data_IF_114484373585
#
_entry.id   IF_114484373585
#
_cell.length_a   1.000
_cell.length_b   1.000
_cell.length_c   1.000
_cell.angle_alpha   90.00
_cell.angle_beta   90.00
_cell.angle_gamma   90.00
#
_symmetry.space_group_name_H-M   'P 1'
#
loop_
_entity.id
_entity.type
_entity.pdbx_description
1 polymer ?
#
# COMPACT_ATOMS: atom_id res chain seq x y z
N UNK A 1 42.15 21.41 2.31
CA UNK A 1 41.54 20.47 3.39
C UNK A 1 39.96 21.18 3.09
N UNK A 2 39.59 22.30 2.68
CA UNK A 2 37.94 22.37 2.43
C UNK A 2 37.06 21.67 0.90
N UNK A 3 37.90 21.41 -0.15
CA UNK A 3 38.23 20.66 -1.16
C UNK A 3 37.42 19.07 -0.94
N UNK A 4 38.23 18.63 0.00
CA UNK A 4 38.25 17.04 0.46
C UNK A 4 37.40 17.01 1.08
N UNK A 5 36.96 17.35 1.83
CA UNK A 5 35.53 17.61 2.90
C UNK A 5 34.01 17.32 1.70
N UNK A 6 34.11 18.20 0.48
CA UNK A 6 33.10 18.75 -0.36
C UNK A 6 33.35 17.39 -0.95
N UNK A 7 34.31 17.07 -1.40
CA UNK A 7 34.30 15.68 -2.33
C UNK A 7 34.14 14.64 -1.69
N UNK A 8 34.53 14.49 -0.17
CA UNK A 8 33.80 13.05 0.58
C UNK A 8 32.33 13.49 0.51
N UNK A 9 31.85 14.19 0.77
CA UNK A 9 30.24 15.06 1.21
C UNK A 9 29.19 14.35 -0.11
N UNK A 10 29.95 14.74 -1.51
CA UNK A 10 29.42 14.46 -2.58
C UNK A 10 29.11 13.04 -2.55
N UNK A 11 30.17 12.56 -2.67
CA UNK A 11 31.04 10.80 -2.46
C UNK A 11 29.98 10.43 -1.76
N UNK A 12 29.11 10.64 -0.06
CA UNK A 12 28.63 9.96 0.20
C UNK A 12 26.89 10.07 -0.31
N UNK A 13 26.33 11.44 -0.78
CA UNK A 13 25.29 11.26 -1.14
C UNK A 13 24.90 11.16 -2.74
N UNK A 14 25.99 10.07 -3.34
CA UNK A 14 26.09 9.98 -4.45
C UNK A 14 26.01 7.85 -4.01
N UNK A 15 26.33 7.30 -2.77
CA UNK A 15 26.33 6.49 -2.39
C UNK A 15 25.03 6.49 -1.92
N UNK A 16 24.43 7.24 -1.05
CA UNK A 16 23.04 7.23 -0.44
C UNK A 16 22.33 7.60 -1.41
N UNK A 17 22.02 8.44 -2.81
CA UNK A 17 21.37 8.13 -3.61
C UNK A 17 21.09 6.80 -4.61
N UNK A 18 22.60 5.97 -4.62
CA UNK A 18 22.73 4.63 -5.36
C UNK A 18 21.80 3.68 -4.26
N UNK A 19 21.51 4.31 -3.23
CA UNK A 19 20.72 2.81 -2.21
C UNK A 19 19.28 3.64 -2.03
N UNK A 20 19.09 4.56 -2.17
CA UNK A 20 17.45 4.92 -2.54
C UNK A 20 17.33 4.50 -3.77
N UNK A 21 16.52 3.58 -3.48
CA UNK A 21 15.50 2.83 -4.49
C UNK A 21 14.14 3.08 -4.19
N UNK A 22 13.63 4.22 -5.20
CA UNK A 22 12.52 4.55 -5.54
C UNK A 22 11.50 3.50 -5.41
N UNK A 23 10.54 3.49 -4.40
CA UNK A 23 9.42 2.40 -4.83
C UNK A 23 8.95 2.45 -6.04
N UNK A 24 8.67 1.84 -6.83
CA UNK A 24 7.96 1.51 -8.56
C UNK A 24 6.32 0.87 -7.84
N UNK A 25 5.50 0.24 -8.70
CA UNK A 25 4.38 -0.29 -8.75
C UNK A 25 4.38 -1.85 -8.73
N UNK A 26 5.78 -2.37 -8.80
CA UNK A 26 6.22 -3.76 -8.51
C UNK A 26 7.47 -4.14 -7.95
N UNK A 27 7.23 -2.84 -6.88
CA UNK A 27 8.63 -2.80 -6.24
C UNK A 27 9.47 -3.83 -5.05
N UNK A 28 8.64 -4.93 -5.16
CA UNK A 28 9.25 -5.94 -4.41
C UNK A 28 9.28 -6.85 -4.77
N UNK A 29 11.13 -7.27 -4.92
CA UNK A 29 11.76 -8.25 -5.42
C UNK A 29 11.33 -9.74 -5.52
N UNK A 30 10.96 -10.00 -4.37
CA UNK A 30 10.69 -11.79 -3.45
C UNK A 30 9.07 -12.25 -4.42
N UNK A 31 8.17 -10.60 -4.84
CA UNK A 31 7.01 -11.07 -5.02
C UNK A 31 6.19 -10.30 -6.23
N UNK A 32 7.46 -9.74 -6.73
CA UNK A 32 6.76 -8.78 -8.13
C UNK A 32 6.57 -9.84 -9.26
N UNK A 33 5.00 -9.29 -10.11
CA UNK A 33 4.21 -9.75 -10.14
C UNK A 33 3.46 -10.97 -10.29
N UNK A 34 3.59 -11.19 -8.70
CA UNK A 34 2.65 -12.47 -8.16
C UNK A 34 1.37 -11.67 -7.75
N UNK A 35 0.42 -12.57 -6.75
CA UNK A 35 -0.22 -12.38 -6.35
C UNK A 35 -0.32 -11.57 -4.61
N UNK A 36 1.21 -11.78 -4.14
CA UNK A 36 1.25 -11.07 -3.33
C UNK A 36 1.99 -9.72 -3.47
N UNK A 37 1.82 -8.99 -4.41
CA UNK A 37 2.75 -7.93 -4.93
C UNK A 37 2.25 -6.77 -4.76
N UNK A 38 2.29 -5.89 -3.92
CA UNK A 38 1.78 -4.92 -3.50
C UNK A 38 2.11 -3.40 -4.36
N UNK A 39 0.56 -3.08 -5.33
CA UNK A 39 1.04 -1.92 -6.11
C UNK A 39 0.86 -0.90 -5.30
N UNK A 40 0.11 -0.54 -4.35
CA UNK A 40 -0.14 0.45 -3.82
C UNK A 40 -0.28 0.86 -2.34
N UNK A 41 -0.19 1.75 -1.11
CA UNK A 41 -0.65 1.58 -0.08
C UNK A 41 -0.90 3.53 0.05
N UNK A 42 -2.24 3.31 0.22
CA UNK A 42 -3.22 4.91 0.87
C UNK A 42 -3.51 4.54 2.21
N UNK A 43 -3.29 6.23 2.58
CA UNK A 43 -3.63 6.19 4.47
C UNK A 43 -4.13 7.76 4.43
N UNK A 44 -5.64 7.66 4.84
CA UNK A 44 -5.98 9.29 4.98
C UNK A 44 -7.37 9.16 5.40
N UNK A 45 -7.80 10.64 5.76
CA UNK A 45 -8.56 10.86 6.71
C UNK A 45 -10.31 11.18 5.10
N UNK A 46 -11.28 10.07 5.49
CA UNK A 46 -12.13 10.09 4.46
C UNK A 46 -12.68 11.68 4.21
N UNK A 47 -13.27 12.91 4.84
CA UNK A 47 -13.28 13.73 4.89
C UNK A 47 -12.01 14.70 5.65
N UNK A 48 -11.84 15.80 5.57
CA UNK A 48 -11.35 17.23 6.63
C UNK A 48 -11.86 16.68 7.85
N UNK A 49 -10.82 16.69 8.88
CA UNK A 49 -10.95 16.42 10.34
C UNK A 49 -12.00 15.00 10.63
N UNK A 50 -12.01 14.33 9.71
CA UNK A 50 -12.77 12.57 10.39
C UNK A 50 -12.32 12.27 11.97
N UNK A 51 -13.30 11.53 12.25
CA UNK A 51 -12.94 10.27 13.39
C UNK A 51 -12.34 9.10 12.95
N UNK A 52 -12.09 9.01 11.62
CA UNK A 52 -12.19 8.00 10.67
C UNK A 52 -11.08 7.65 10.18
N UNK A 53 -9.65 6.84 9.71
CA UNK A 53 -8.81 6.72 8.81
C UNK A 53 -9.26 5.50 8.29
N UNK A 54 -8.78 5.89 6.48
CA UNK A 54 -9.22 4.50 5.76
C UNK A 54 -7.62 4.40 5.37
N UNK A 55 -7.11 3.11 5.14
CA UNK A 55 -6.50 2.11 4.60
C UNK A 55 -7.19 1.63 3.17
N UNK A 56 -6.01 1.99 2.21
CA UNK A 56 -6.29 1.25 0.91
C UNK A 56 -4.76 0.26 1.03
N UNK A 57 -4.93 -0.94 0.58
CA UNK A 57 -4.06 -1.39 -0.27
C UNK A 57 -4.36 -2.34 -1.50
N UNK A 58 -3.36 -2.16 -2.26
CA UNK A 58 -3.54 -2.27 -4.18
C UNK A 58 -2.38 -3.71 -3.96
N UNK A 59 -2.64 -4.65 -4.30
CA UNK A 59 -2.39 -5.71 -4.60
C UNK A 59 -2.74 -6.19 -6.58
N UNK A 60 -1.95 -6.41 -7.07
CA UNK A 60 -2.33 -7.13 -8.41
C UNK A 60 -3.08 -5.77 -9.38
N UNK A 61 -2.00 -5.57 -10.53
CA UNK A 61 -2.91 -4.84 -11.48
C UNK A 61 -2.87 -5.59 -13.05
N UNK A 62 -3.64 -4.96 -13.92
CA UNK A 62 -3.89 -5.40 -15.67
C UNK A 62 -3.60 -4.59 -16.23
N UNK A 63 -2.83 -3.39 -15.87
CA UNK A 63 -2.02 -2.24 -16.66
C UNK A 63 -1.51 -2.73 -17.39
N UNK A 64 -0.45 -4.19 -17.42
CA UNK A 64 0.18 -4.68 -18.36
C UNK A 64 -0.41 -6.20 -17.91
N UNK A 65 -0.20 -6.85 -19.47
CA UNK A 65 -0.72 -8.29 -19.72
C UNK A 65 0.29 -9.26 -19.43
N UNK A 66 1.16 -9.30 -18.83
CA UNK A 66 1.91 -9.69 -17.88
C UNK A 66 1.71 -10.04 -16.32
N UNK A 67 1.17 -9.10 -15.67
CA UNK A 67 0.86 -9.21 -14.34
C UNK A 67 0.01 -9.90 -14.01
N UNK A 68 -0.19 -10.55 -12.57
CA UNK A 68 -1.27 -11.24 -11.87
C UNK A 68 -2.40 -10.08 -11.79
N UNK A 69 -3.59 -10.72 -11.74
CA UNK A 69 -4.74 -9.99 -11.78
C UNK A 69 -5.76 -11.17 -11.51
N UNK A 70 -6.74 -10.90 -10.81
CA UNK A 70 -8.34 -11.29 -10.68
C UNK A 70 -8.60 -11.86 -9.21
N UNK A 71 -7.61 -12.47 -8.68
CA UNK A 71 -8.43 -13.26 -7.33
C UNK A 71 -7.10 -12.82 -6.10
N UNK A 72 -7.63 -12.87 -5.24
CA UNK A 72 -6.72 -12.92 -3.89
C UNK A 72 -6.77 -14.51 -4.00
N UNK A 73 -4.83 -14.75 -3.00
CA UNK A 73 -4.41 -16.00 -3.09
C UNK A 73 -4.74 -16.36 -1.58
N UNK A 74 -5.45 -17.49 -1.19
CA UNK A 74 -5.58 -17.85 0.23
C UNK A 74 -4.97 -18.15 1.17
N UNK A 75 -3.56 -18.06 0.68
CA UNK A 75 -2.42 -18.41 1.64
C UNK A 75 -1.35 -17.37 1.23
N UNK A 76 -2.24 -15.84 0.84
CA UNK A 76 -1.02 -14.75 1.56
C UNK A 76 -1.71 -13.91 2.40
N UNK A 77 -1.24 -13.70 3.73
CA UNK A 77 -1.85 -12.58 4.51
C UNK A 77 -1.26 -11.33 4.25
N UNK A 78 -2.05 -9.82 4.08
CA UNK A 78 -2.23 -9.07 3.95
C UNK A 78 -2.19 -8.03 5.42
N UNK A 79 -1.18 -7.52 5.83
CA UNK A 79 -1.32 -6.65 6.80
C UNK A 79 -0.37 -5.25 6.36
N UNK A 80 -1.33 -4.26 7.40
CA UNK A 80 -1.34 -3.23 7.67
C UNK A 80 -0.72 -2.92 9.24
N UNK A 81 0.75 -2.61 9.32
CA UNK A 81 1.61 -2.72 9.82
C UNK A 81 1.14 -0.75 10.67
N UNK A 82 0.96 -0.86 12.25
CA UNK A 82 0.74 0.81 12.24
C UNK A 82 1.86 0.88 13.81
N UNK A 83 2.34 2.06 13.31
CA UNK A 83 3.51 2.65 14.49
C UNK A 83 2.70 3.84 15.06
N UNK A 84 2.08 3.62 16.22
CA UNK A 84 1.67 5.00 17.34
C UNK A 84 2.45 5.83 17.47
N UNK A 85 3.88 5.48 18.19
CA UNK A 85 4.91 6.40 18.67
C UNK A 85 5.95 6.87 18.26
N UNK A 86 6.22 6.15 16.95
CA UNK A 86 7.34 6.69 16.20
C UNK A 86 8.82 5.95 16.05
N UNK A 87 8.75 5.10 16.83
CA UNK A 87 9.77 4.12 16.98
C UNK A 87 10.13 3.22 15.54
N UNK A 88 9.36 3.31 14.54
CA UNK A 88 9.46 2.46 14.30
C UNK A 88 9.05 0.86 13.57
N UNK A 89 8.68 0.53 14.83
CA UNK A 89 7.95 -0.77 15.09
C UNK A 89 6.16 -0.94 15.17
N UNK A 90 5.93 -1.78 14.58
CA UNK A 90 4.36 -2.08 14.75
C UNK A 90 4.31 -1.86 16.22
N UNK A 91 3.20 -0.92 16.22
CA UNK A 91 2.43 -1.41 17.60
C UNK A 91 0.66 -2.25 17.42
N UNK A 92 0.16 -1.78 16.41
CA UNK A 92 -0.90 -2.51 16.05
C UNK A 92 -1.03 -2.85 14.60
N UNK A 93 -1.71 -3.93 13.95
CA UNK A 93 -1.70 -4.69 13.07
C UNK A 93 -3.30 -4.87 12.28
N UNK A 94 -3.42 -4.55 11.54
CA UNK A 94 -4.97 -4.99 10.89
C UNK A 94 -4.76 -5.55 9.81
N UNK A 95 -5.09 -6.73 9.52
CA UNK A 95 -4.50 -8.23 8.89
C UNK A 95 -5.93 -8.34 7.74
N UNK A 96 -5.71 -8.98 6.89
CA UNK A 96 -6.72 -8.75 5.42
C UNK A 96 -6.42 -10.24 5.30
N UNK A 97 -6.90 -11.69 4.94
CA UNK A 97 -7.16 -13.19 4.30
C UNK A 97 -7.80 -13.38 3.93
N UNK A 98 -7.96 -13.69 2.36
CA UNK A 98 -9.53 -13.97 1.45
C UNK A 98 -9.57 -16.07 2.38
N UNK A 99 -10.68 -16.66 2.26
CA UNK A 99 -11.21 -17.97 2.20
C UNK A 99 -12.68 -17.80 1.98
N UNK A 100 -12.66 -18.59 0.71
CA UNK A 100 -14.08 -19.41 0.47
C UNK A 100 -14.97 -17.98 -0.07
N UNK A 101 -14.45 -17.42 -0.84
CA UNK A 101 -14.53 -16.07 -1.74
C UNK A 101 -14.65 -14.86 -1.09
N UNK A 102 -14.93 -14.85 0.54
CA UNK A 102 -15.07 -13.85 1.72
C UNK A 102 -13.44 -13.10 1.88
N UNK A 103 -12.99 -11.93 2.34
CA UNK A 103 -11.61 -11.48 2.63
C UNK A 103 -12.41 -10.85 3.98
N UNK A 104 -11.38 -12.16 5.32
CA UNK A 104 -11.55 -11.82 6.35
C UNK A 104 -10.59 -10.47 7.10
N UNK A 105 -11.25 -9.89 7.53
CA UNK A 105 -10.25 -8.58 8.47
C UNK A 105 -10.36 -9.03 10.04
N UNK A 106 -8.74 -8.69 10.79
CA UNK A 106 -8.76 -9.08 12.05
C UNK A 106 -7.95 -7.27 12.13
N UNK A 107 -7.82 -7.29 13.64
CA UNK A 107 -7.46 -6.01 14.20
C UNK A 107 -8.29 -4.62 14.19
N UNK A 108 -7.80 -3.52 14.74
CA UNK A 108 -6.59 -3.69 14.66
C UNK A 108 -6.33 -3.87 16.21
N UNK A 109 -5.38 -4.81 16.56
CA UNK A 109 -4.51 -5.41 17.77
C UNK A 109 -3.19 -5.00 17.86
N UNK A 110 -2.31 -5.00 19.19
CA UNK A 110 -0.84 -5.06 19.29
C UNK A 110 -0.31 -7.10 18.38
N UNK A 111 0.04 -6.64 17.80
CA UNK A 111 0.31 -8.21 17.06
C UNK A 111 1.11 -9.43 18.20
N UNK A 112 1.23 -10.19 17.63
CA UNK A 112 2.25 -11.69 18.71
C UNK A 112 3.22 -11.29 18.63
N UNK A 113 3.76 -10.96 16.91
CA UNK A 113 5.55 -10.84 16.78
C UNK A 113 5.65 -9.58 16.01
N UNK A 114 6.80 -8.80 16.09
CA UNK A 114 7.21 -7.80 14.99
C UNK A 114 7.95 -7.83 14.40
N UNK A 115 7.70 -7.50 12.92
CA UNK A 115 8.86 -7.17 12.19
C UNK A 115 9.02 -8.63 11.15
N UNK A 116 9.44 -9.41 10.33
CA UNK A 116 8.99 -9.74 9.49
C UNK A 116 8.18 -11.58 9.79
N UNK A 117 7.90 -11.76 10.85
CA UNK A 117 6.93 -12.93 10.49
C UNK A 117 5.76 -12.94 11.21
N UNK A 118 4.80 -12.59 10.84
CA UNK A 118 3.70 -12.30 11.39
C UNK A 118 2.28 -13.58 11.17
N UNK A 119 1.50 -13.82 12.28
CA UNK A 119 0.37 -15.08 12.49
C UNK A 119 -0.94 -14.34 12.23
N UNK A 120 -1.82 -15.03 11.93
CA UNK A 120 -3.23 -14.36 11.73
C UNK A 120 -4.13 -14.31 13.43
N UNK A 121 -4.02 -13.07 12.98
CA UNK A 121 -4.60 -12.23 14.63
C UNK A 121 -6.37 -13.22 14.89
N UNK A 122 -6.56 -14.65 14.85
CA UNK A 122 -7.38 -15.02 14.83
C UNK A 122 -8.49 -15.49 15.97
N UNK A 123 -7.91 -14.28 16.71
CA UNK A 123 -8.79 -14.03 18.71
C UNK A 123 -9.23 -12.64 18.21
N UNK A 124 -8.85 -11.88 17.23
CA UNK A 124 -9.25 -10.08 17.56
C UNK A 124 -9.82 -10.19 15.80
N UNK A 125 -11.14 -10.96 15.43
CA UNK A 125 -11.69 -10.30 13.96
C UNK A 125 -12.57 -9.15 14.39
N UNK A 126 -12.22 -8.41 13.43
CA UNK A 126 -12.71 -7.21 12.63
C UNK A 126 -14.30 -7.22 12.17
N UNK A 127 -14.39 -8.27 10.99
CA UNK A 127 -15.67 -8.62 10.44
C UNK A 127 -15.16 -9.43 9.00
N UNK A 128 -15.89 -9.42 7.86
CA UNK A 128 -15.68 -9.58 6.99
C UNK A 128 -16.59 -9.52 5.73
N UNK A 129 -16.18 -9.57 4.39
CA UNK A 129 -17.21 -8.53 3.70
C UNK A 129 -16.55 -10.02 2.34
N UNK A 130 -17.61 -10.18 1.27
CA UNK A 130 -17.74 -10.65 0.37
C UNK A 130 -16.80 -10.39 -0.68
N UNK A 131 -15.72 -11.04 -1.40
CA UNK A 131 -15.06 -10.54 -2.72
C UNK A 131 -16.09 -10.15 -3.47
N UNK A 132 -15.86 -8.86 -3.87
CA UNK A 132 -17.06 -8.32 -5.23
C UNK A 132 -16.05 -8.51 -6.31
N UNK A 133 -16.86 -8.50 -7.45
CA UNK A 133 -16.59 -8.40 -8.79
C UNK A 133 -16.74 -6.81 -9.45
N UNK A 134 -17.37 -6.42 -10.26
CA UNK A 134 -17.87 -5.01 -11.01
C UNK A 134 -18.63 -4.13 -10.47
N UNK A 135 -20.02 -4.99 -9.59
CA UNK A 135 -20.68 -4.32 -8.25
C UNK A 135 -20.28 -4.01 -6.72
N UNK A 136 -19.57 -2.90 -5.83
CA UNK A 136 -19.16 -3.20 -4.82
C UNK A 136 -20.00 -3.83 -3.76
N UNK A 137 -19.31 -4.72 -3.00
CA UNK A 137 -20.03 -4.66 -1.74
C UNK A 137 -19.17 -4.31 -0.38
N UNK A 138 -20.02 -3.80 0.48
CA UNK A 138 -19.25 -3.53 1.96
C UNK A 138 -19.63 -3.82 2.37
N UNK A 139 -18.48 -3.64 3.94
CA UNK A 139 -19.57 -4.45 5.06
C UNK A 139 -19.40 -3.23 6.18
N UNK A 140 -20.25 -2.94 7.05
CA UNK A 140 -20.34 -2.72 8.38
C UNK A 140 -19.84 -3.61 9.38
N UNK A 141 -18.93 -3.04 10.08
CA UNK A 141 -18.70 -4.14 11.85
C UNK A 141 -19.25 -3.58 12.59
N UNK A 142 -19.58 -4.32 13.75
CA UNK A 142 -19.99 -3.83 14.80
C UNK A 142 -19.00 -2.85 15.44
N UNK A 143 -17.75 -2.94 15.40
CA UNK A 143 -17.13 -1.88 15.80
C UNK A 143 -17.08 -0.26 15.22
N UNK A 144 -17.98 -0.09 13.65
CA UNK A 144 -17.77 0.86 13.74
C UNK A 144 -16.92 0.89 11.94
N UNK A 145 -16.11 -0.12 11.70
CA UNK A 145 -15.27 0.06 10.77
C UNK A 145 -15.94 -0.57 9.22
N UNK A 146 -15.74 0.19 8.18
CA UNK A 146 -16.42 -0.50 6.85
C UNK A 146 -15.05 -1.05 6.03
N UNK A 147 -15.47 -2.36 5.50
CA UNK A 147 -14.60 -3.34 4.87
C UNK A 147 -15.30 -2.99 3.42
N UNK A 148 -13.78 -3.47 2.71
CA UNK A 148 -13.86 -3.62 0.82
C UNK A 148 -13.05 -4.70 0.59
N UNK A 149 -12.98 -5.80 -0.42
CA UNK A 149 -12.31 -6.36 -1.26
C UNK A 149 -12.91 -6.64 -2.47
N UNK A 150 -12.08 -6.52 -3.78
CA UNK A 150 -12.46 -6.46 -4.96
C UNK A 150 -11.47 -5.83 -5.97
N UNK A 151 -11.75 -5.83 -7.31
CA UNK A 151 -11.18 -5.24 -8.11
C UNK A 151 -11.54 -3.31 -8.18
N UNK A 152 -10.61 -2.48 -8.31
CA UNK A 152 -11.33 -1.32 -8.48
C UNK A 152 -10.36 -0.16 -9.22
N UNK A 153 -10.97 0.73 -9.94
CA UNK A 153 -9.90 1.10 -10.80
C UNK A 153 -8.79 2.13 -10.33
N UNK A 154 -7.59 1.43 -11.08
CA UNK A 154 -6.67 1.81 -11.05
C UNK A 154 -6.18 3.55 -10.38
N UNK A 155 -5.25 4.15 -9.39
CA UNK A 155 -6.15 5.84 -9.27
C UNK A 155 -5.05 6.50 -9.72
N UNK A 156 -3.94 5.78 -10.77
CA UNK A 156 -3.01 6.55 -11.43
C UNK A 156 -3.52 7.17 -13.20
N UNK A 157 -3.03 8.10 -13.16
CA UNK A 157 -3.20 8.66 -14.44
C UNK A 157 -2.11 9.19 -14.66
N UNK A 158 -1.41 8.63 -16.04
CA UNK A 158 0.28 8.78 -15.99
C UNK A 158 0.15 7.90 -17.81
N UNK A 159 0.86 9.01 -18.46
CA UNK A 159 1.78 7.95 -20.15
C UNK A 159 3.39 7.56 -19.62
N UNK A 160 2.65 5.82 -19.00
CA UNK A 160 3.72 5.41 -18.38
C UNK A 160 4.97 4.93 -19.52
N UNK A 161 4.17 4.74 -21.01
CA UNK A 161 5.14 4.21 -22.15
C UNK A 161 5.49 5.25 -22.72
N UNK A 162 5.24 6.93 -22.38
CA UNK A 162 6.25 8.15 -22.58
C UNK A 162 7.47 8.08 -21.99
N UNK A 163 6.76 8.02 -20.49
CA UNK A 163 7.83 8.15 -19.63
C UNK A 163 9.25 7.43 -19.69
N UNK A 164 8.92 6.01 -19.88
CA UNK A 164 9.82 5.02 -20.48
C UNK A 164 10.65 5.13 -21.61
N UNK A 165 9.50 5.42 -22.64
CA UNK A 165 10.80 6.36 -23.59
C UNK A 165 11.69 7.84 -23.33
N UNK A 166 11.69 8.14 -22.61
CA UNK A 166 12.00 9.68 -22.01
C UNK A 166 12.89 8.84 -21.68
N UNK A 167 12.87 8.43 -20.53
CA UNK A 167 14.05 7.97 -19.51
C UNK A 167 15.12 7.01 -20.34
N UNK A 168 14.73 6.17 -21.50
CA UNK A 168 15.07 4.97 -22.39
C UNK A 168 15.51 6.27 -23.57
N UNK A 169 15.73 7.47 -23.74
CA UNK A 169 16.14 8.53 -24.60
C UNK A 169 15.52 8.04 -25.76
N UNK A 170 14.12 7.29 -26.45
CA UNK A 170 13.72 6.91 -27.12
C UNK A 170 12.64 8.06 -27.81
N UNK A 171 12.60 8.90 -26.80
CA UNK A 171 11.84 10.24 -26.80
C UNK A 171 12.40 11.46 -26.88
N UNK A 172 13.18 11.95 -27.57
CA UNK A 172 13.73 12.82 -27.23
C UNK A 172 12.74 14.64 -27.11
N UNK A 173 11.86 14.43 -27.82
CA UNK A 173 10.48 15.49 -27.60
C UNK A 173 10.65 15.53 -25.90
N UNK A 174 10.84 14.41 -25.43
CA UNK A 174 10.42 14.75 -23.76
C UNK A 174 8.49 14.38 -23.55
N UNK A 175 7.75 14.79 -22.81
CA UNK A 175 6.98 14.36 -22.35
C UNK A 175 5.75 15.22 -23.03
N UNK A 176 5.13 14.36 -23.98
CA UNK A 176 3.68 14.63 -24.77
C UNK A 176 2.63 15.57 -23.77
N UNK A 177 1.95 16.99 -24.70
CA UNK A 177 0.90 17.54 -24.55
C UNK A 177 0.05 16.47 -24.21
N UNK A 178 -0.93 17.46 -22.88
CA UNK A 178 -1.83 16.49 -22.78
C UNK A 178 -3.32 16.38 -23.45
N UNK A 179 -3.30 16.55 -24.62
CA UNK A 179 -3.94 15.81 -25.65
C UNK A 179 -3.41 14.92 -27.02
N UNK A 180 -2.12 15.27 -26.20
CA UNK A 180 -1.50 13.70 -26.87
C UNK A 180 -1.33 12.46 -26.36
N UNK A 181 -0.79 12.81 -25.00
CA UNK A 181 -0.56 11.74 -23.18
C UNK A 181 -1.62 11.30 -23.64
N UNK A 182 -1.16 9.58 -23.01
CA UNK A 182 -2.00 8.54 -23.12
C UNK A 182 -1.84 8.36 -21.88
N UNK A 183 -3.21 8.32 -20.79
CA UNK A 183 -3.66 7.58 -19.80
C UNK A 183 -3.13 6.29 -19.97
N UNK A 184 -1.91 5.40 -19.20
CA UNK A 184 -2.03 4.14 -19.69
C UNK A 184 -2.75 3.09 -18.50
N UNK A 185 -3.47 3.79 -17.79
CA UNK A 185 -3.94 3.25 -16.01
C UNK A 185 -5.65 3.25 -16.46
N UNK A 186 -5.98 4.08 -18.06
CA UNK A 186 -7.67 4.58 -17.99
C UNK A 186 -8.13 2.77 -18.26
N UNK A 187 -9.09 2.81 -17.51
CA UNK A 187 -10.08 1.02 -17.41
C UNK A 187 -9.62 0.19 -17.03
N UNK A 188 -7.56 0.87 -16.50
CA UNK A 188 -7.30 -0.52 -15.27
C UNK A 188 -8.09 -0.63 -13.93
N UNK A 189 -7.41 -1.70 -13.94
CA UNK A 189 -8.16 -2.15 -12.36
C UNK A 189 -6.56 -2.75 -11.45
N UNK A 190 -6.97 -2.52 -10.12
CA UNK A 190 -5.85 -3.08 -9.05
C UNK A 190 -7.18 -4.14 -8.01
N UNK A 191 -6.22 -5.19 -7.46
CA UNK A 191 -7.65 -5.44 -6.54
C UNK A 191 -6.84 -5.19 -5.66
N UNK A 192 -8.51 -4.26 -4.45
CA UNK A 192 -8.42 -3.82 -3.43
C UNK A 192 -8.36 -4.34 -2.17
N UNK A 193 -7.96 -3.93 -1.28
CA UNK A 193 -8.56 -4.67 0.23
C UNK A 193 -8.45 -3.04 0.61
N UNK A 194 -9.58 -2.45 1.13
CA UNK A 194 -9.77 -1.30 2.04
C UNK A 194 -10.72 -1.32 3.29
N UNK A 195 -9.90 -0.84 4.52
CA UNK A 195 -10.37 -0.44 5.71
C UNK A 195 -10.82 1.12 6.04
N UNK A 196 -11.80 1.35 6.37
CA UNK A 196 -12.45 2.17 6.97
C UNK A 196 -12.48 1.90 8.94
N UNK A 197 -11.28 2.54 9.50
CA UNK A 197 -11.84 2.50 10.37
C UNK A 197 -11.54 3.61 11.63
N UNK A 198 -12.66 3.45 13.15
CA UNK A 198 -12.37 4.81 13.68
C UNK A 198 -11.40 4.82 14.40
N UNK A 199 -10.83 6.18 14.74
CA UNK A 199 -9.94 6.37 15.05
C UNK A 199 -9.80 5.79 16.81
N UNK A 200 -10.75 5.54 17.56
CA UNK A 200 -10.86 5.46 18.53
C UNK A 200 -10.45 3.89 18.54
N UNK A 201 -10.43 2.94 18.05
CA UNK A 201 -9.73 1.85 17.59
C UNK A 201 -8.38 2.13 17.42
N UNK A 202 -7.54 2.81 16.94
CA UNK A 202 -6.20 3.04 16.73
C UNK A 202 -5.43 3.91 18.02
N UNK A 203 -6.33 4.49 18.83
CA UNK A 203 -5.62 5.33 19.69
C UNK A 203 -5.05 6.82 19.30
N UNK A 204 -4.23 7.30 20.31
CA UNK A 204 -4.02 9.21 19.91
C UNK A 204 -2.47 8.52 19.58
N UNK A 205 -1.69 8.88 18.18
CA UNK A 205 -0.36 8.81 17.70
C UNK A 205 0.17 9.68 18.74
N UNK A 206 1.33 9.15 19.27
CA UNK A 206 2.35 9.59 19.66
C UNK A 206 3.82 10.25 18.87
N UNK A 207 3.60 9.12 17.55
CA UNK A 207 4.64 9.49 16.38
C UNK A 207 4.41 11.21 15.59
N UNK A 208 5.57 11.48 15.54
CA UNK A 208 5.47 12.68 14.92
C UNK A 208 5.78 12.59 13.34
N UNK A 209 5.04 13.11 12.24
CA UNK A 209 6.00 13.68 10.88
C UNK A 209 6.89 14.72 11.10
N UNK A 210 7.84 15.09 9.84
CA UNK A 210 8.53 15.95 9.81
C UNK A 210 8.16 17.51 10.18
N UNK A 211 6.81 17.59 9.74
CA UNK A 211 6.12 18.88 10.28
C UNK A 211 5.81 19.13 11.50
N UNK A 212 6.21 18.00 12.32
CA UNK A 212 5.64 17.83 14.25
C UNK A 212 3.79 17.94 14.23
N UNK A 213 3.72 17.16 12.85
CA UNK A 213 1.99 16.46 13.25
C UNK A 213 2.44 15.12 13.94
N UNK A 214 1.00 15.17 14.71
CA UNK A 214 1.10 13.66 15.01
C UNK A 214 0.43 12.93 14.01
N UNK A 215 0.67 12.13 14.28
CA UNK A 215 0.45 10.83 12.68
C UNK A 215 0.65 9.36 13.17
N UNK A 216 -0.30 8.28 12.16
CA UNK A 216 0.25 7.14 12.90
C UNK A 216 1.03 6.94 11.29
N UNK A 217 2.39 6.54 11.62
CA UNK A 217 3.35 5.82 10.47
C UNK A 217 2.98 4.09 10.28
N UNK A 218 3.18 4.63 8.79
CA UNK A 218 2.34 2.99 8.45
C UNK A 218 2.71 2.40 7.09
N UNK A 219 2.93 1.02 7.04
CA UNK A 219 3.50 -0.23 5.96
C UNK A 219 2.64 -1.23 5.81
N UNK A 220 2.93 -1.55 4.82
CA UNK A 220 2.03 -3.11 4.64
C UNK A 220 2.56 -4.07 4.04
N UNK A 221 2.65 -5.10 4.70
CA UNK A 221 3.59 -6.40 4.41
C UNK A 221 2.46 -7.63 3.78
N UNK A 222 3.09 -8.20 2.64
CA UNK A 222 2.45 -9.74 2.08
C UNK A 222 3.33 -10.72 3.21
N UNK A 223 2.77 -11.61 3.22
CA UNK A 223 2.99 -12.65 4.19
C UNK A 223 2.73 -14.41 3.69
N UNK A 224 3.25 -14.94 2.91
CA UNK A 224 2.90 -16.34 2.81
C UNK A 224 3.13 -17.25 3.71
N UNK A 225 2.01 -18.06 4.24
CA UNK A 225 2.60 -19.17 4.55
C UNK A 225 3.28 -19.97 4.52
N UNK A 226 4.56 -20.51 5.60
CA UNK A 226 5.36 -21.49 5.79
C UNK A 226 5.46 -22.98 5.91
#
# INVERSE_FOLDING_TARGET
MKKTKLLFGIGLLGVAGAILVAADHIDAPSSMGTSADIADFYGFEPSEGSDNTVFVVDLQSNVLPDLAYGSFDEMVLTEINIDTDGDLVEDLVIQAIPKDGKMYFFGPVKPTNTGLDSQVMVNSPLGSVEISGTTAIKASTANGATLFAGPRQDSFFFDFFQFNAVIGGMAPGGFKSADEAVDTFEGKNTMSIVVEVPNSLLGVPTGQNALGLGVYKTWVTTNKKQ
#
